data_IF_068087394826
#
_entry.id   IF_068087394826
#
_cell.length_a   1.000
_cell.length_b   1.000
_cell.length_c   1.000
_cell.angle_alpha   90.00
_cell.angle_beta   90.00
_cell.angle_gamma   90.00
#
_symmetry.space_group_name_H-M   'P 1'
#
loop_
_entity.id
_entity.type
_entity.pdbx_description
1 polymer ?
#
# COMPACT_ATOMS: atom_id res chain seq x y z
N UNK A 1 6.97 -23.48 -1.32
CA UNK A 1 6.44 -22.23 -1.77
C UNK A 1 5.97 -21.50 -3.01
N UNK A 2 4.43 -21.50 -3.11
CA UNK A 2 4.64 -20.72 -4.73
C UNK A 2 5.18 -18.99 -4.40
N UNK A 3 5.54 -18.55 -5.47
CA UNK A 3 5.69 -17.11 -5.85
C UNK A 3 5.11 -16.26 -4.91
N UNK A 4 3.38 -16.40 -5.47
CA UNK A 4 2.43 -15.87 -4.56
C UNK A 4 2.69 -15.84 -3.09
N UNK A 5 2.68 -17.27 -2.72
CA UNK A 5 2.99 -17.12 -0.70
C UNK A 5 3.83 -16.81 -0.62
N UNK A 6 5.02 -16.30 -0.99
CA UNK A 6 6.26 -15.98 -0.50
C UNK A 6 6.25 -14.39 -0.91
N UNK A 7 5.33 -13.74 -2.00
CA UNK A 7 5.31 -12.47 -1.78
C UNK A 7 4.24 -11.72 -0.47
N UNK A 8 3.12 -13.05 -0.12
CA UNK A 8 2.25 -12.36 0.85
C UNK A 8 2.96 -12.54 2.32
N UNK A 9 3.80 -13.56 2.38
CA UNK A 9 4.59 -13.58 3.78
C UNK A 9 5.71 -12.66 3.57
N UNK A 10 5.83 -12.17 2.97
CA UNK A 10 6.85 -10.55 2.52
C UNK A 10 5.68 -9.78 2.89
N UNK A 11 4.68 -9.51 2.79
CA UNK A 11 3.35 -8.46 2.90
C UNK A 11 3.21 -8.48 4.26
N UNK A 12 2.92 -9.66 4.22
CA UNK A 12 2.61 -9.89 6.25
C UNK A 12 3.94 -8.93 7.11
N UNK A 13 5.12 -9.45 6.70
CA UNK A 13 6.40 -9.04 7.29
C UNK A 13 6.15 -7.77 7.19
N UNK A 14 5.68 -6.56 6.77
CA UNK A 14 5.88 -5.34 6.04
C UNK A 14 4.97 -4.69 7.31
N UNK A 15 3.37 -5.31 7.90
CA UNK A 15 3.05 -5.04 8.76
C UNK A 15 3.49 -5.12 10.10
N UNK A 16 3.82 -6.35 10.01
CA UNK A 16 4.67 -6.64 11.41
C UNK A 16 5.73 -5.50 11.93
N UNK A 17 6.33 -5.30 11.02
CA UNK A 17 7.76 -4.40 11.74
C UNK A 17 6.95 -2.81 11.77
N UNK A 18 6.34 -2.63 11.76
CA UNK A 18 5.56 -1.55 12.64
C UNK A 18 4.95 -1.97 14.02
N UNK A 19 5.22 -1.64 15.06
CA UNK A 19 4.67 -2.91 16.51
C UNK A 19 3.64 -1.86 17.12
N UNK A 20 3.89 -0.71 16.62
CA UNK A 20 2.23 0.01 17.00
C UNK A 20 1.61 0.71 16.14
N UNK A 21 0.61 0.08 15.40
CA UNK A 21 0.29 1.01 14.36
C UNK A 21 -0.96 2.44 14.88
N UNK A 22 -1.38 2.62 16.13
CA UNK A 22 -2.31 3.47 16.79
C UNK A 22 -1.64 4.82 16.93
N UNK A 23 -0.24 4.40 16.94
CA UNK A 23 0.98 6.00 16.65
C UNK A 23 0.56 6.10 15.43
N UNK A 24 0.41 5.66 14.07
CA UNK A 24 0.70 6.21 12.84
C UNK A 24 -0.96 6.79 12.35
N UNK A 25 -1.85 7.04 13.13
CA UNK A 25 -3.09 7.37 13.09
C UNK A 25 -2.97 8.64 13.07
N UNK A 26 -2.54 9.54 11.72
CA UNK A 26 -2.20 11.08 12.37
C UNK A 26 -3.59 11.84 12.69
N UNK A 27 -3.62 12.84 13.53
CA UNK A 27 -4.53 13.66 14.16
C UNK A 27 -5.51 12.93 15.03
N UNK A 28 -4.83 11.73 15.35
CA UNK A 28 -5.64 10.78 16.60
C UNK A 28 -5.34 11.90 18.03
N UNK A 29 -4.60 12.79 18.08
CA UNK A 29 -4.71 13.94 19.19
C UNK A 29 -6.56 14.44 18.83
N UNK A 30 -6.57 15.15 17.95
CA UNK A 30 -7.78 15.72 17.31
C UNK A 30 -8.91 14.97 18.16
N UNK A 31 -8.77 14.10 17.71
CA UNK A 31 -9.84 12.93 18.10
C UNK A 31 -9.74 12.74 19.70
N UNK A 32 -9.19 12.67 20.76
CA UNK A 32 -8.78 12.74 21.62
C UNK A 32 -9.47 13.62 22.23
N UNK A 33 -9.52 15.39 21.44
CA UNK A 33 -10.30 16.50 21.66
C UNK A 33 -11.49 16.37 21.52
N UNK A 34 -11.99 15.66 20.24
CA UNK A 34 -13.57 16.01 20.22
C UNK A 34 -13.82 14.44 21.18
N UNK A 35 -12.70 13.68 22.08
CA UNK A 35 -14.07 12.83 23.27
C UNK A 35 -14.04 13.77 23.75
N UNK A 36 -13.03 14.43 24.60
CA UNK A 36 -13.25 15.59 25.69
C UNK A 36 -14.61 16.28 25.44
N UNK A 37 -15.04 17.10 24.06
CA UNK A 37 -15.61 18.11 24.12
C UNK A 37 -16.94 17.35 23.57
N UNK A 38 -17.13 16.50 23.55
CA UNK A 38 -18.68 15.64 23.62
C UNK A 38 -18.61 14.99 25.05
N UNK A 39 -17.57 15.14 25.76
CA UNK A 39 -18.32 14.14 27.30
C UNK A 39 -18.21 15.28 28.08
N UNK A 40 -17.92 16.88 27.22
CA UNK A 40 -18.06 17.71 28.42
C UNK A 40 -19.45 18.70 27.29
N UNK A 41 -19.39 18.64 26.41
CA UNK A 41 -20.81 19.56 25.65
C UNK A 41 -22.06 18.91 25.56
N UNK A 42 -22.40 17.42 25.73
CA UNK A 42 -23.25 16.46 25.20
C UNK A 42 -23.23 15.02 25.62
N UNK A 43 -22.91 14.88 27.31
CA UNK A 43 -22.56 13.96 28.09
C UNK A 43 -23.76 12.40 27.61
N UNK A 44 -24.62 12.68 27.31
CA UNK A 44 -25.57 11.92 27.04
C UNK A 44 -25.11 10.80 26.05
N UNK A 45 -24.26 11.71 24.91
CA UNK A 45 -23.71 10.95 23.44
C UNK A 45 -22.36 10.58 23.53
N UNK A 46 -21.87 10.55 24.99
CA UNK A 46 -20.27 10.63 25.38
C UNK A 46 -19.93 8.95 24.86
N UNK A 47 -20.67 8.07 25.61
CA UNK A 47 -20.39 6.50 25.49
C UNK A 47 -20.91 6.01 24.58
N UNK A 48 -21.74 6.63 23.60
CA UNK A 48 -21.46 6.03 22.17
C UNK A 48 -20.66 6.12 21.47
N UNK A 49 -20.41 7.25 21.57
CA UNK A 49 -19.32 8.22 20.84
C UNK A 49 -17.99 7.88 21.16
N UNK A 50 -17.49 8.03 22.54
CA UNK A 50 -16.51 6.99 22.69
C UNK A 50 -15.97 5.60 21.84
N UNK A 51 -17.41 4.48 21.69
CA UNK A 51 -17.12 3.35 21.42
C UNK A 51 -17.29 3.55 19.78
N UNK A 52 -17.92 4.58 19.16
CA UNK A 52 -17.19 4.38 17.44
C UNK A 52 -15.82 4.82 17.63
N UNK A 53 -15.67 5.84 18.22
CA UNK A 53 -14.19 6.48 18.39
C UNK A 53 -13.18 5.46 18.52
N UNK A 54 -13.32 4.40 19.13
CA UNK A 54 -12.23 3.44 19.78
C UNK A 54 -12.25 2.67 18.12
N UNK A 55 -12.91 1.82 17.55
CA UNK A 55 -12.79 0.96 16.81
C UNK A 55 -12.00 1.61 15.13
N UNK A 56 -12.28 3.23 15.61
CA UNK A 56 -11.60 4.09 14.44
C UNK A 56 -9.91 4.02 14.57
N UNK A 57 -9.59 3.98 15.96
CA UNK A 57 -8.16 3.92 16.51
C UNK A 57 -6.97 3.03 16.61
N UNK A 58 -7.49 1.96 16.11
CA UNK A 58 -6.60 1.03 16.09
C UNK A 58 -5.62 0.75 14.94
N UNK A 59 -5.75 1.58 13.85
CA UNK A 59 -4.78 1.41 12.35
C UNK A 59 -4.90 2.56 11.23
N UNK A 60 -3.84 2.63 10.94
CA UNK A 60 -5.00 3.75 8.98
C UNK A 60 -6.01 2.51 8.42
N UNK A 61 -6.50 3.15 7.64
CA UNK A 61 -7.45 2.40 7.05
C UNK A 61 -7.11 1.83 5.65
N UNK A 62 -6.33 2.34 5.49
CA UNK A 62 -5.32 1.21 4.18
C UNK A 62 -4.81 -0.06 4.72
N UNK A 63 -4.10 0.34 5.96
CA UNK A 63 -3.40 -0.76 6.60
C UNK A 63 -4.12 -2.00 7.11
N UNK A 64 -5.43 -1.44 7.91
CA UNK A 64 -6.66 -2.56 8.24
C UNK A 64 -6.93 -3.17 7.07
N UNK A 65 -7.39 -2.21 6.28
CA UNK A 65 -7.94 -3.03 4.81
C UNK A 65 -6.88 -4.51 4.04
N UNK A 66 -5.63 -3.97 4.31
CA UNK A 66 -4.71 -4.60 3.76
C UNK A 66 -4.97 -6.03 4.80
N UNK A 67 -4.35 -5.56 6.22
CA UNK A 67 -4.66 -6.58 7.23
C UNK A 67 -5.63 -8.03 6.97
N UNK A 68 -6.62 -7.58 6.66
CA UNK A 68 -7.82 -8.04 6.76
C UNK A 68 -7.97 -9.24 5.58
N UNK A 69 -7.46 -8.69 4.61
CA UNK A 69 -7.41 -9.14 3.47
C UNK A 69 -6.54 -10.65 3.47
N UNK A 70 -4.89 -10.13 4.21
CA UNK A 70 -3.82 -11.09 3.93
C UNK A 70 -4.38 -12.09 5.65
N UNK A 71 -5.49 -12.21 6.41
CA UNK A 71 -5.65 -12.69 7.08
C UNK A 71 -7.01 -13.23 6.99
N UNK A 72 -7.94 -13.51 5.33
CA UNK A 72 -9.02 -14.07 4.80
C UNK A 72 -8.12 -15.37 4.41
N UNK A 73 -8.96 -16.41 4.94
CA UNK A 73 -8.18 -17.92 4.88
C UNK A 73 -9.29 -18.40 3.46
N UNK A 74 -9.73 -17.56 3.23
CA UNK A 74 -11.44 -18.20 1.97
C UNK A 74 -11.24 -17.02 0.81
N UNK A 75 -10.09 -16.17 0.62
CA UNK A 75 -9.55 -15.66 -0.38
C UNK A 75 -8.35 -15.88 -1.34
N UNK A 76 -8.06 -16.27 -2.43
CA UNK A 76 -6.92 -17.22 -2.95
C UNK A 76 -5.95 -16.23 -3.11
N UNK A 77 -4.66 -16.40 -3.04
CA UNK A 77 -3.63 -15.68 -3.09
C UNK A 77 -3.97 -14.57 -4.52
N UNK A 78 -3.89 -15.09 -5.71
CA UNK A 78 -3.82 -14.47 -6.74
C UNK A 78 -4.88 -12.64 -6.36
N UNK A 79 -5.84 -13.02 -5.78
CA UNK A 79 -6.87 -12.18 -5.45
C UNK A 79 -6.39 -11.52 -4.33
N UNK A 80 -5.77 -11.94 -3.28
CA UNK A 80 -5.71 -11.31 -2.04
C UNK A 80 -4.71 -10.03 -2.95
N UNK A 81 -3.57 -10.89 -3.76
CA UNK A 81 -2.38 -9.52 -4.47
C UNK A 81 -2.78 -8.46 -5.15
N UNK A 82 -4.12 -9.33 -5.99
CA UNK A 82 -4.81 -7.56 -6.82
C UNK A 82 -5.49 -6.89 -5.77
N UNK A 83 -6.02 -7.28 -4.79
CA UNK A 83 -6.75 -6.54 -4.25
C UNK A 83 -6.16 -5.85 -3.41
N UNK A 84 -4.63 -6.04 -2.60
CA UNK A 84 -3.82 -5.30 -1.99
C UNK A 84 -3.05 -4.09 -2.95
N UNK A 85 -2.66 -4.58 -4.12
CA UNK A 85 -2.16 -3.82 -5.23
C UNK A 85 -2.98 -2.67 -5.39
N UNK A 86 -4.94 -2.81 -5.53
CA UNK A 86 -5.63 -1.93 -5.85
C UNK A 86 -5.91 -1.09 -4.59
N UNK A 87 -5.98 -1.37 -3.14
CA UNK A 87 -5.38 -0.86 -2.35
C UNK A 87 -4.22 1.08 -2.65
N UNK A 88 -3.57 0.25 -2.57
CA UNK A 88 -1.87 0.56 -2.47
C UNK A 88 -2.22 1.84 -3.79
N UNK A 89 -2.16 1.38 -4.92
CA UNK A 89 -2.89 2.38 -6.51
C UNK A 89 -3.81 3.16 -6.08
N UNK A 90 -4.94 3.26 -5.22
CA UNK A 90 -5.98 4.14 -4.85
C UNK A 90 -5.36 5.30 -3.86
N UNK A 91 -4.12 4.94 -3.41
CA UNK A 91 -3.34 5.57 -2.69
C UNK A 91 -1.87 6.11 -3.13
N UNK A 92 -2.01 6.35 -4.85
CA UNK A 92 -0.98 6.76 -5.21
C UNK A 92 0.21 5.94 -5.03
N UNK A 93 0.33 4.20 -4.98
CA UNK A 93 1.81 3.63 -4.69
C UNK A 93 1.69 2.42 -5.67
N UNK A 94 2.73 2.79 -6.53
CA UNK A 94 2.48 1.76 -7.60
C UNK A 94 3.46 0.97 -7.86
N UNK A 95 4.68 1.23 -6.99
CA UNK A 95 6.31 0.58 -6.65
C UNK A 95 7.30 0.87 -7.42
N UNK A 96 6.57 2.12 -8.62
CA UNK A 96 8.15 2.80 -9.59
C UNK A 96 8.20 3.63 -9.08
N UNK A 97 7.53 4.90 -9.08
CA UNK A 97 7.42 6.35 -8.71
C UNK A 97 6.52 7.06 -7.86
N UNK A 98 6.99 6.20 -6.02
CA UNK A 98 6.89 6.44 -4.99
C UNK A 98 7.34 8.26 -4.87
N UNK A 99 7.14 9.13 -5.57
CA UNK A 99 7.21 10.64 -4.89
C UNK A 99 6.97 10.38 -3.60
N UNK A 100 7.85 11.41 -2.83
CA UNK A 100 7.91 11.63 -1.48
C UNK A 100 6.80 12.88 -1.50
N UNK A 101 5.46 12.46 -1.73
CA UNK A 101 4.14 13.55 -1.34
C UNK A 101 4.04 13.05 0.04
N UNK A 102 4.83 13.61 0.82
CA UNK A 102 4.62 13.85 2.23
C UNK A 102 3.00 14.31 2.48
N UNK A 103 2.29 13.49 2.06
CA UNK A 103 0.79 13.86 2.14
C UNK A 103 0.62 14.28 3.95
N UNK A 104 0.34 15.01 4.16
CA UNK A 104 -0.33 15.61 5.64
C UNK A 104 -1.02 14.20 6.42
N UNK A 105 -1.48 13.66 5.67
CA UNK A 105 -2.53 12.44 5.80
C UNK A 105 -1.70 11.37 6.24
N UNK A 106 -0.10 10.67 6.25
CA UNK A 106 0.10 9.68 6.16
C UNK A 106 1.63 9.57 7.60
N UNK A 107 1.44 9.13 8.25
CA UNK A 107 3.17 9.37 9.06
C UNK A 107 3.89 9.08 8.10
N UNK A 108 5.06 8.78 8.71
CA UNK A 108 6.64 7.95 7.69
C UNK A 108 6.35 6.94 7.65
N UNK A 109 5.75 5.87 8.45
CA UNK A 109 5.87 4.40 8.83
C UNK A 109 5.00 3.98 8.03
N UNK A 110 3.82 4.91 8.25
CA UNK A 110 3.08 4.22 6.83
C UNK A 110 3.19 4.05 5.98
N UNK A 111 3.82 5.39 5.35
CA UNK A 111 4.46 5.90 3.76
C UNK A 111 5.38 4.34 3.66
N UNK A 112 6.47 4.30 4.26
CA UNK A 112 7.37 3.47 4.16
C UNK A 112 7.06 2.20 3.69
N UNK A 113 5.52 1.54 4.59
CA UNK A 113 5.46 0.27 4.52
C UNK A 113 4.24 0.31 2.82
N UNK A 114 3.80 1.15 2.92
CA UNK A 114 3.06 1.07 1.64
C UNK A 114 3.84 0.82 0.22
N UNK A 115 4.80 1.88 0.72
CA UNK A 115 6.56 1.91 -0.79
C UNK A 115 7.19 0.31 -0.47
N UNK A 116 7.39 0.09 0.55
CA UNK A 116 7.80 -1.34 0.06
C UNK A 116 6.76 -2.51 0.05
N UNK A 117 5.74 -2.60 0.33
CA UNK A 117 4.93 -3.41 -0.31
C UNK A 117 4.31 -3.30 -1.86
N UNK A 118 4.26 -1.77 -2.52
CA UNK A 118 3.97 -1.52 -3.79
C UNK A 118 5.61 -2.18 -4.58
N UNK A 119 6.40 -2.10 -4.14
CA UNK A 119 7.34 -2.33 -4.45
C UNK A 119 8.20 -4.13 -4.54
N UNK A 120 7.24 -4.53 -3.84
CA UNK A 120 7.63 -6.09 -3.30
C UNK A 120 6.40 -6.73 -4.77
N UNK A 121 5.00 -6.08 -4.71
CA UNK A 121 4.39 -6.43 -5.78
C UNK A 121 5.19 -6.47 -7.28
N UNK A 122 5.69 -5.59 -7.28
CA UNK A 122 5.86 -4.99 -8.60
C UNK A 122 6.48 -5.67 -9.30
N UNK A 123 8.31 -6.17 -8.07
CA UNK A 123 9.09 -7.04 -8.34
C UNK A 123 8.35 -8.32 -8.42
N UNK A 124 7.14 -8.84 -8.19
CA UNK A 124 6.84 -10.19 -8.51
C UNK A 124 5.88 -10.08 -10.14
N UNK A 125 5.39 -8.61 -10.15
CA UNK A 125 4.69 -8.74 -11.16
C UNK A 125 6.06 -9.14 -12.60
N UNK A 126 6.97 -8.50 -12.33
CA UNK A 126 8.07 -8.22 -13.10
C UNK A 126 8.32 -10.02 -13.66
N UNK A 127 8.68 -10.81 -12.06
CA UNK A 127 9.07 -12.17 -12.04
C UNK A 127 8.10 -13.16 -12.64
N UNK A 128 6.81 -12.58 -12.36
CA UNK A 128 5.89 -13.37 -13.33
C UNK A 128 5.51 -13.09 -14.50
N UNK A 129 5.50 -12.11 -15.10
CA UNK A 129 5.43 -11.95 -16.55
C UNK A 129 6.83 -11.14 -16.83
N UNK A 130 7.67 -12.32 -17.41
CA UNK A 130 8.63 -12.34 -18.29
C UNK A 130 8.43 -11.43 -19.54
N UNK A 131 9.19 -10.32 -19.88
CA UNK A 131 8.60 -9.74 -20.85
C UNK A 131 8.74 -10.29 -21.74
N UNK A 132 7.54 -10.71 -23.12
CA UNK A 132 7.89 -10.94 -23.86
C UNK A 132 8.37 -10.09 -25.07
N UNK A 133 10.44 -10.42 -24.77
CA UNK A 133 10.81 -9.95 -25.72
C UNK A 133 11.37 -11.01 -26.86
N UNK A 134 10.22 -10.52 -27.79
CA UNK A 134 10.30 -11.07 -29.26
C UNK A 134 11.66 -10.67 -29.71
N UNK A 135 12.65 -11.84 -30.10
CA UNK A 135 13.09 -11.54 -30.50
C UNK A 135 12.57 -11.23 -32.08
N UNK A 136 13.69 -9.75 -31.75
CA UNK A 136 14.22 -8.96 -33.24
C UNK A 136 15.48 -8.70 -33.15
N UNK A 137 16.47 -10.22 -33.36
CA UNK A 137 17.89 -10.48 -33.75
C UNK A 137 17.29 -10.71 -35.27
N UNK A 138 17.28 -10.51 -36.09
CA UNK A 138 17.37 -10.23 -37.58
C UNK A 138 18.05 -9.23 -37.94
N UNK A 139 19.47 -9.33 -38.63
CA UNK A 139 20.16 -8.37 -39.09
C UNK A 139 19.54 -8.32 -40.51
N UNK A 140 20.11 -7.25 -40.67
CA UNK A 140 20.23 -6.95 -41.84
C UNK A 140 21.20 -5.47 -41.90
N UNK A 141 22.62 -6.13 -42.02
CA UNK A 141 23.36 -5.07 -42.41
C UNK A 141 23.33 -4.46 -43.59
N UNK A 142 22.63 -3.14 -44.11
CA UNK A 142 23.30 -2.85 -45.67
C UNK A 142 22.53 -1.18 -46.09
N UNK A 143 23.78 -0.57 -46.28
CA UNK A 143 24.13 1.20 -46.55
C UNK A 143 24.09 2.11 -45.52
N UNK A 144 25.60 1.79 -44.87
CA UNK A 144 25.84 3.58 -45.14
C UNK A 144 25.63 4.59 -46.44
N UNK A 145 25.89 5.62 -46.30
CA UNK A 145 25.92 6.78 -47.07
C UNK A 145 24.44 7.44 -47.42
N UNK A 146 24.23 8.21 -47.18
CA UNK A 146 24.93 10.01 -47.31
C UNK A 146 24.60 11.20 -46.65
N UNK A 147 25.25 12.26 -46.60
CA UNK A 147 24.66 13.52 -45.86
C UNK A 147 23.96 14.16 -46.98
N UNK A 148 22.71 15.11 -46.96
CA UNK A 148 23.06 16.23 -47.59
C UNK A 148 21.44 16.85 -46.32
N UNK A 149 21.87 17.87 -45.80
CA UNK A 149 21.32 19.18 -45.92
C UNK A 149 19.74 19.47 -45.96
N UNK A 150 19.22 20.13 -45.05
CA UNK A 150 18.25 21.45 -45.50
C UNK A 150 17.89 21.59 -43.95
#
# INVERSE_FOLDING_TARGET
>A
MSLSSELLATLKQELTQTKNWQEEVRCNSLRQLAVYLVSFTHPQYAFQFIGDVKNESRMPRGIQAIDNILNDDLMDDAEKIRDIKNILLKKNYDGQTEKRNNSWIRTDATHLTYCNMARAIASYEKQTKPELTFLNDFSDNCHQETALEC
#
